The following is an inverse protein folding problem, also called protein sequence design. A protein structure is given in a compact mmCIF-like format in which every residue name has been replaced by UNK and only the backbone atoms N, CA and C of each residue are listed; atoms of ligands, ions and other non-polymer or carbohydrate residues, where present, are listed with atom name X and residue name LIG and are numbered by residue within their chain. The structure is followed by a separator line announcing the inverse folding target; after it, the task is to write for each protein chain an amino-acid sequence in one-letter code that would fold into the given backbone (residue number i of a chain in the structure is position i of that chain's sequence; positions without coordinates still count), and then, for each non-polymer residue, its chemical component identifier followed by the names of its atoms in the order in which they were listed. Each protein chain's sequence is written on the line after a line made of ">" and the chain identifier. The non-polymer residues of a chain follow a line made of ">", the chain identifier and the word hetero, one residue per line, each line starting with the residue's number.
data_IF_017543831983
#
_entry.id   IF_017543831983
#
_cell.length_a   1.000
_cell.length_b   1.000
_cell.length_c   1.000
_cell.angle_alpha   90.00
_cell.angle_beta   90.00
_cell.angle_gamma   90.00
#
_symmetry.space_group_name_H-M   'P 1'
#
loop_
_entity.id
_entity.type
_entity.pdbx_description
1 polymer ?
#
# COMPACT_ATOMS: atom_id res chain seq x y z
N UNK A 1 -4.35 -8.88 18.11
CA UNK A 1 -5.36 -7.95 17.28
C UNK A 1 -5.43 -8.58 16.14
N UNK A 2 -6.89 -8.66 15.36
CA UNK A 2 -7.17 -8.97 14.39
C UNK A 2 -7.58 -7.84 13.08
N UNK A 3 -7.00 -7.84 12.01
CA UNK A 3 -7.30 -7.18 10.94
C UNK A 3 -8.24 -8.09 10.17
N UNK A 4 -9.52 -7.78 9.48
CA UNK A 4 -10.38 -7.89 8.57
C UNK A 4 -9.97 -7.27 7.25
N UNK A 5 -10.02 -7.26 6.20
CA UNK A 5 -9.96 -6.32 4.86
C UNK A 5 -11.35 -7.17 4.60
N UNK A 6 -12.76 -6.75 4.76
CA UNK A 6 -14.08 -7.41 3.33
C UNK A 6 -13.79 -6.47 2.42
N UNK A 7 -13.78 -7.76 1.55
CA UNK A 7 -14.07 -7.52 -0.44
C UNK A 7 -15.69 -8.31 -0.46
N UNK A 8 -16.37 -7.59 -1.15
CA UNK A 8 -17.41 -7.93 -1.56
C UNK A 8 -18.24 -9.20 -2.79
N UNK A 9 -19.13 -9.51 -2.39
CA UNK A 9 -19.54 -10.75 -3.42
C UNK A 9 -19.44 -12.02 -3.76
N UNK A 10 -20.19 -12.31 -2.41
CA UNK A 10 -21.55 -13.76 -3.08
C UNK A 10 -21.65 -14.68 -1.67
N UNK A 11 -23.40 -14.77 -1.84
CA UNK A 11 -23.85 -15.73 -0.98
C UNK A 11 -23.30 -17.00 -0.63
N UNK A 12 -22.73 -17.25 -0.28
CA UNK A 12 -22.31 -19.15 0.43
C UNK A 12 -22.76 -19.02 1.52
N UNK A 13 -23.48 -19.94 1.97
CA UNK A 13 -24.48 -20.43 3.25
C UNK A 13 -23.09 -21.02 4.17
N UNK A 14 -22.49 -20.21 4.73
CA UNK A 14 -21.92 -20.49 5.41
C UNK A 14 -22.49 -21.00 6.62
N UNK A 15 -21.70 -22.33 7.39
CA UNK A 15 -22.56 -22.91 8.70
C UNK A 15 -22.09 -21.50 10.19
N UNK A 16 -23.16 -20.92 10.58
CA UNK A 16 -22.89 -20.23 11.55
C UNK A 16 -22.44 -21.04 13.18
N UNK A 17 -21.76 -20.88 13.39
CA UNK A 17 -20.98 -20.80 14.76
C UNK A 17 -19.91 -20.22 15.23
N UNK A 18 -19.89 -18.85 14.92
CA UNK A 18 -19.49 -18.16 15.77
C UNK A 18 -20.49 -16.62 16.03
N UNK A 19 -20.61 -15.79 17.09
CA UNK A 19 -21.57 -14.69 16.67
C UNK A 19 -21.49 -14.19 15.64
N UNK A 20 -22.65 -13.84 15.34
CA UNK A 20 -23.34 -13.05 13.80
C UNK A 20 -22.78 -11.78 14.38
N UNK A 21 -22.00 -11.30 13.89
CA UNK A 21 -22.03 -9.41 13.73
C UNK A 21 -23.54 -8.61 14.05
N UNK A 22 -24.01 -7.88 15.31
CA UNK A 22 -25.08 -7.62 15.41
C UNK A 22 -24.80 -5.98 14.50
N UNK A 23 -25.85 -5.24 14.31
CA UNK A 23 -25.78 -4.29 13.88
C UNK A 23 -25.17 -2.89 14.99
N UNK A 24 -24.93 -3.57 16.47
CA UNK A 24 -24.35 -2.26 17.26
C UNK A 24 -22.86 -2.82 17.63
N UNK A 25 -22.10 -4.16 17.02
CA UNK A 25 -21.22 -3.48 17.17
C UNK A 25 -20.12 -3.13 15.56
N UNK A 26 -20.55 -2.20 15.39
CA UNK A 26 -20.36 -1.03 14.29
C UNK A 26 -20.80 0.05 14.94
N UNK A 27 -20.38 1.32 15.39
CA UNK A 27 -20.76 2.50 15.46
C UNK A 27 -20.18 3.37 14.20
N UNK A 28 -21.30 4.07 13.46
CA UNK A 28 -20.93 4.91 12.61
C UNK A 28 -20.34 5.88 13.02
N UNK A 29 -19.06 6.13 12.81
CA UNK A 29 -18.55 7.65 13.15
C UNK A 29 -18.51 8.56 12.67
N UNK A 30 -18.52 9.85 12.98
CA UNK A 30 -18.41 11.14 12.26
C UNK A 30 -17.70 11.10 10.77
N UNK A 31 -18.40 11.47 9.22
CA UNK A 31 -18.15 11.81 8.51
C UNK A 31 -16.58 13.30 8.11
N UNK A 32 -15.63 12.38 7.99
CA UNK A 32 -14.54 13.61 7.65
C UNK A 32 -14.86 13.91 6.28
N UNK A 33 -15.11 15.49 6.20
CA UNK A 33 -15.23 16.00 4.72
C UNK A 33 -13.95 16.66 4.80
N UNK A 34 -13.11 16.61 3.56
CA UNK A 34 -12.02 18.08 3.10
C UNK A 34 -12.46 19.16 2.68
N UNK A 35 -12.94 20.03 3.62
CA UNK A 35 -13.50 20.64 2.75
C UNK A 35 -12.42 21.67 2.49
N UNK A 36 -11.63 22.15 2.70
CA UNK A 36 -10.30 22.60 2.35
C UNK A 36 -9.68 21.89 0.86
N UNK A 37 -9.89 20.87 0.88
CA UNK A 37 -9.78 19.77 -0.51
C UNK A 37 -9.50 20.43 -1.75
N UNK A 38 -8.64 20.05 -3.20
CA UNK A 38 -9.20 20.38 -4.76
C UNK A 38 -10.89 19.76 -4.89
N UNK A 39 -11.68 20.60 -5.29
CA UNK A 39 -12.31 19.89 -6.29
C UNK A 39 -12.23 18.21 -7.32
N UNK A 40 -12.95 17.76 -6.92
CA UNK A 40 -12.04 16.32 -7.85
C UNK A 40 -11.33 15.97 -7.37
N UNK A 41 -10.52 15.84 -6.24
CA UNK A 41 -9.42 15.40 -5.99
C UNK A 41 -9.24 13.88 -5.07
N UNK A 42 -10.64 13.47 -5.41
CA UNK A 42 -10.66 12.26 -5.20
C UNK A 42 -9.88 11.27 -3.74
N UNK A 43 -10.11 12.58 -2.86
CA UNK A 43 -8.97 11.89 -1.26
C UNK A 43 -10.61 10.49 -0.81
N UNK A 44 -9.06 9.95 -0.27
CA UNK A 44 -9.81 8.58 0.04
C UNK A 44 -9.46 7.50 -1.25
N UNK A 45 -9.38 7.28 -2.50
CA UNK A 45 -8.62 6.43 -2.62
C UNK A 45 -7.92 5.67 -2.40
N UNK A 46 -6.57 5.65 -1.63
CA UNK A 46 -6.47 4.74 -1.10
C UNK A 46 -6.22 4.66 0.35
N UNK A 47 -6.21 3.99 1.46
CA UNK A 47 -6.18 3.87 2.48
C UNK A 47 -5.69 3.28 3.72
N UNK A 48 -4.30 3.85 4.70
CA UNK A 48 -3.82 2.55 5.45
C UNK A 48 -3.91 3.02 6.52
N UNK A 49 -4.16 2.81 8.25
CA UNK A 49 -4.60 2.94 9.37
C UNK A 49 -4.21 1.78 10.35
N UNK A 50 -3.38 2.79 11.16
CA UNK A 50 -2.92 1.66 12.32
C UNK A 50 -3.43 1.94 13.77
N UNK A 51 -3.46 1.65 15.16
CA UNK A 51 -3.25 1.42 16.28
C UNK A 51 -2.08 2.43 16.49
N UNK A 52 -1.71 3.15 17.60
CA UNK A 52 -0.66 3.93 18.11
C UNK A 52 -0.63 3.24 19.38
N UNK A 53 0.12 2.69 19.96
CA UNK A 53 0.84 2.40 21.61
C UNK A 53 0.33 3.50 22.69
N UNK A 54 -0.29 4.55 22.53
CA UNK A 54 -0.45 5.90 23.22
C UNK A 54 -2.38 5.51 23.37
N UNK A 55 -2.61 4.78 22.66
CA UNK A 55 -4.35 4.99 22.35
C UNK A 55 -4.91 6.02 21.47
N UNK A 56 -3.89 6.47 20.81
CA UNK A 56 -4.63 7.17 19.46
C UNK A 56 -4.61 6.36 18.14
N UNK A 57 -5.06 6.89 16.89
CA UNK A 57 -5.28 6.13 15.57
C UNK A 57 -4.41 7.16 14.78
N UNK A 58 -3.96 6.62 13.90
CA UNK A 58 -3.02 6.99 12.35
C UNK A 58 -3.77 6.65 11.35
N UNK A 59 -3.93 7.40 10.31
CA UNK A 59 -4.17 7.03 8.77
C UNK A 59 -3.90 8.14 8.09
N UNK A 60 -3.55 7.34 6.66
CA UNK A 60 -3.00 8.12 5.34
C UNK A 60 -4.22 7.59 4.40
N UNK A 61 -4.74 8.77 3.61
CA UNK A 61 -5.53 8.61 2.75
C UNK A 61 -4.53 9.18 1.68
N UNK A 62 -4.37 8.45 0.13
CA UNK A 62 -4.33 8.89 -1.00
C UNK A 62 -5.32 9.73 -1.41
N UNK A 63 -5.19 10.76 -2.30
CA UNK A 63 -5.76 11.20 -3.20
C UNK A 63 -5.56 11.17 -4.57
N UNK A 64 -5.83 11.23 -5.57
CA UNK A 64 -5.40 11.11 -7.30
C UNK A 64 -5.37 12.63 -7.80
N UNK A 65 -5.57 13.30 -7.10
CA UNK A 65 -5.33 15.13 -7.19
C UNK A 65 -3.95 15.03 -6.94
N UNK A 66 -2.80 13.94 -6.18
CA UNK A 66 -1.83 14.35 -6.08
C UNK A 66 -0.97 14.54 -4.88
N UNK A 67 -2.03 13.92 -4.43
CA UNK A 67 -1.51 14.14 -2.45
C UNK A 67 -1.80 12.93 -1.63
N UNK A 68 -1.24 12.78 -0.22
CA UNK A 68 -1.98 12.02 0.46
C UNK A 68 -1.85 13.04 2.26
N UNK A 69 -3.13 12.73 2.52
CA UNK A 69 -3.44 13.31 3.78
C UNK A 69 -3.05 12.18 4.83
N UNK A 70 -2.39 12.83 5.99
CA UNK A 70 -2.05 12.34 7.09
C UNK A 70 -3.26 12.40 8.49
N UNK A 71 -3.73 11.60 8.47
CA UNK A 71 -4.68 11.71 9.88
C UNK A 71 -4.83 11.18 11.27
N UNK A 72 -5.67 12.20 12.07
CA UNK A 72 -4.68 11.41 13.92
C UNK A 72 -6.45 11.97 14.44
N UNK A 73 -6.87 10.81 15.12
CA UNK A 73 -7.45 10.74 16.26
C UNK A 73 -6.76 10.67 17.65
N UNK A 74 -6.68 11.18 18.31
CA UNK A 74 -6.17 11.19 19.84
C UNK A 74 -7.23 10.54 20.27
N UNK A 75 -6.25 10.23 22.00
CA UNK A 75 -7.04 9.63 22.93
C UNK A 75 -8.24 10.25 23.12
N UNK A 76 -9.67 9.67 23.44
CA UNK A 76 -10.47 10.32 24.23
C UNK A 76 -11.30 11.35 22.97
N UNK A 77 -11.15 11.42 21.25
CA UNK A 77 -11.63 12.26 20.46
C UNK A 77 -12.12 11.52 19.80
N UNK A 78 -13.00 11.72 19.13
CA UNK A 78 -14.40 10.67 18.50
C UNK A 78 -13.88 11.46 17.14
N UNK A 79 -12.75 12.01 16.78
CA UNK A 79 -13.06 12.56 15.59
C UNK A 79 -12.07 12.82 14.81
N UNK A 80 -11.38 11.76 13.45
CA UNK A 80 -10.15 12.25 12.89
C UNK A 80 -9.71 13.61 12.00
N UNK A 81 -8.84 14.27 12.28
CA UNK A 81 -8.21 15.64 12.12
C UNK A 81 -6.92 15.09 11.05
N UNK A 82 -6.88 15.94 9.86
CA UNK A 82 -6.00 15.98 8.78
C UNK A 82 -4.73 16.96 9.91
N UNK A 83 -3.77 15.89 9.97
CA UNK A 83 -2.41 16.85 10.38
C UNK A 83 -1.41 17.21 9.59
N UNK A 84 -1.42 16.66 8.54
CA UNK A 84 -0.52 16.88 7.49
C UNK A 84 -1.15 16.52 6.00
N UNK A 85 -0.40 17.63 5.03
CA UNK A 85 -0.85 17.00 3.37
C UNK A 85 0.77 17.02 2.77
N UNK A 86 0.96 15.41 1.87
CA UNK A 86 2.13 15.51 1.47
C UNK A 86 1.94 15.29 0.34
N UNK A 87 3.03 15.46 -0.98
CA UNK A 87 3.05 15.53 -2.77
C UNK A 87 4.24 14.88 -2.93
N UNK A 88 4.47 14.69 -4.60
CA UNK A 88 5.41 14.45 -4.97
C UNK A 88 6.21 15.82 -5.87
N UNK A 89 5.00 17.00 -6.05
CA UNK A 89 5.22 18.54 -6.40
C UNK A 89 4.53 18.21 -7.94
N UNK A 90 4.82 17.30 -8.41
CA UNK A 90 4.37 16.73 -9.68
C UNK A 90 3.32 16.34 -10.01
N UNK A 91 2.35 16.69 -10.65
CA UNK A 91 0.98 16.46 -11.29
C UNK A 91 0.85 15.24 -12.43
N UNK A 92 -0.22 14.29 -11.98
CA UNK A 92 -0.17 13.49 -12.58
C UNK A 92 0.67 12.04 -12.59
N UNK A 93 1.40 12.29 -11.54
CA UNK A 93 2.22 11.32 -11.35
C UNK A 93 1.66 9.64 -10.65
N UNK A 94 0.34 9.99 -9.97
CA UNK A 94 -0.33 9.12 -9.50
C UNK A 94 -0.41 8.82 -7.93
N UNK A 95 0.56 9.97 -7.57
CA UNK A 95 0.98 10.54 -6.09
C UNK A 95 -0.36 9.67 -5.02
N UNK A 96 0.23 8.74 -4.47
CA UNK A 96 -1.17 8.47 -3.25
C UNK A 96 -1.92 7.34 -3.94
N UNK A 97 -1.98 6.98 -5.18
CA UNK A 97 -2.22 5.62 -5.72
C UNK A 97 -2.33 4.49 -4.73
N UNK A 98 -1.15 4.44 -4.51
CA UNK A 98 -0.98 3.36 -2.52
C UNK A 98 -0.41 3.98 -2.01
N UNK A 99 -1.00 3.62 -0.32
CA UNK A 99 0.09 4.26 0.75
C UNK A 99 0.08 3.40 1.85
N UNK A 100 0.51 3.09 2.45
CA UNK A 100 1.05 1.91 3.52
C UNK A 100 1.89 2.57 4.77
N UNK A 101 1.36 2.12 5.87
CA UNK A 101 1.40 2.57 7.42
C UNK A 101 2.26 1.29 8.12
N UNK A 102 3.26 1.24 8.58
CA UNK A 102 3.99 0.14 9.51
C UNK A 102 5.40 0.64 9.93
N UNK A 103 5.62 -0.24 10.92
CA UNK A 103 6.69 0.08 11.93
C UNK A 103 5.94 0.50 13.19
N UNK A 104 6.78 0.22 14.23
CA UNK A 104 6.26 0.76 15.66
C UNK A 104 5.44 2.28 15.75
N UNK A 105 4.38 2.05 16.19
CA UNK A 105 3.67 3.24 16.14
C UNK A 105 3.33 4.29 14.95
N UNK A 106 3.51 3.66 13.44
CA UNK A 106 3.43 4.27 12.49
C UNK A 106 4.94 5.08 12.02
N UNK A 107 6.21 4.35 12.33
CA UNK A 107 7.25 5.03 12.22
C UNK A 107 7.72 5.16 10.40
N UNK A 108 6.73 4.36 9.81
CA UNK A 108 7.17 4.60 7.95
C UNK A 108 5.62 4.38 7.39
N UNK A 109 5.46 5.53 6.30
CA UNK A 109 4.54 6.08 5.70
C UNK A 109 5.16 5.37 4.18
N UNK A 110 5.20 4.75 3.16
CA UNK A 110 4.63 4.97 2.16
C UNK A 110 3.98 4.95 1.03
N UNK A 111 4.29 5.64 0.22
CA UNK A 111 3.58 6.19 -1.01
C UNK A 111 4.04 6.16 -2.55
N UNK A 112 3.20 5.05 -3.09
CA UNK A 112 3.19 4.89 -4.40
C UNK A 112 3.04 5.97 -5.02
N UNK A 113 3.89 6.01 -6.58
CA UNK A 113 3.19 7.13 -7.33
C UNK A 113 3.87 6.12 -9.15
N UNK A 114 2.64 5.14 -9.36
CA UNK A 114 3.32 4.94 -10.39
C UNK A 114 3.36 5.18 -11.64
N UNK A 115 2.68 6.73 -11.64
CA UNK A 115 2.48 7.23 -13.00
C UNK A 115 4.11 8.59 -13.17
N UNK A 116 4.74 8.16 -12.38
CA UNK A 116 5.99 9.06 -12.51
C UNK A 116 6.91 8.30 -13.22
N UNK A 117 7.31 9.32 -14.15
CA UNK A 117 7.91 9.21 -15.59
C UNK A 117 9.22 9.50 -15.70
N UNK A 118 9.76 9.72 -14.29
CA UNK A 118 11.29 10.35 -14.51
C UNK A 118 12.66 9.17 -15.06
N UNK A 119 12.09 7.93 -14.85
CA UNK A 119 12.74 6.59 -15.80
C UNK A 119 12.26 6.08 -17.05
N UNK A 120 11.65 7.05 -17.57
CA UNK A 120 10.69 6.57 -18.72
C UNK A 120 8.97 6.65 -18.68
N UNK A 121 8.23 6.42 -19.08
CA UNK A 121 6.72 6.84 -19.18
C UNK A 121 6.02 5.65 -18.29
N UNK A 122 5.38 6.38 -17.05
CA UNK A 122 4.79 5.24 -16.42
C UNK A 122 5.83 3.98 -15.76
N UNK A 123 7.18 4.41 -15.28
CA UNK A 123 7.89 3.51 -14.64
C UNK A 123 8.14 3.57 -13.20
N UNK A 124 7.30 4.73 -12.82
CA UNK A 124 6.53 4.87 -11.59
C UNK A 124 7.95 4.74 -10.37
N UNK A 125 7.57 5.46 -9.31
CA UNK A 125 8.64 5.34 -8.17
C UNK A 125 7.53 5.18 -7.10
N UNK A 126 8.35 5.02 -5.58
CA UNK A 126 7.88 4.87 -4.03
C UNK A 126 8.12 5.89 -3.53
N UNK A 127 7.75 6.92 -2.42
CA UNK A 127 8.29 8.15 -1.57
C UNK A 127 8.09 7.37 -0.06
N UNK A 128 9.26 6.76 0.32
CA UNK A 128 9.47 6.76 1.75
C UNK A 128 9.60 8.04 2.75
N UNK A 129 8.71 8.02 3.47
CA UNK A 129 8.34 9.08 4.79
C UNK A 129 8.74 8.58 6.17
N UNK A 130 9.37 9.09 6.95
CA UNK A 130 9.64 8.62 8.81
C UNK A 130 8.73 9.47 9.07
N UNK A 131 8.09 9.35 10.44
CA UNK A 131 7.54 10.24 11.38
C UNK A 131 8.52 10.65 12.14
N UNK A 132 9.01 11.92 12.43
CA UNK A 132 9.51 12.84 13.38
C UNK A 132 9.20 12.40 14.77
N UNK A 133 10.18 12.04 15.48
CA UNK A 133 10.56 11.79 16.53
C UNK A 133 10.02 13.45 17.48
N UNK A 134 10.20 14.15 16.88
CA UNK A 134 10.08 15.97 17.94
C UNK A 134 9.25 17.06 17.46
N UNK A 135 8.57 16.13 15.83
CA UNK A 135 7.58 17.35 15.32
C UNK A 135 6.18 16.80 15.10
N UNK A 136 5.98 14.97 14.79
CA UNK A 136 5.27 14.11 14.78
C UNK A 136 4.58 14.38 13.18
N UNK A 137 5.10 15.23 12.49
CA UNK A 137 5.04 15.07 11.13
C UNK A 137 6.04 14.47 10.35
N UNK A 138 5.44 14.01 9.13
CA UNK A 138 6.00 12.72 8.38
C UNK A 138 7.63 13.20 7.26
N UNK A 139 8.39 13.18 7.79
CA UNK A 139 9.57 13.59 6.17
C UNK A 139 9.98 12.87 5.79
N UNK A 140 10.81 13.79 4.56
CA UNK A 140 10.77 12.04 3.33
C UNK A 140 12.08 11.56 4.18
N UNK A 141 12.07 10.67 3.84
CA UNK A 141 12.97 9.96 4.44
C UNK A 141 13.93 8.99 3.17
N UNK A 142 13.59 8.70 2.00
CA UNK A 142 13.85 7.90 0.81
C UNK A 142 13.16 8.25 -0.54
N UNK A 143 13.57 8.43 -1.78
CA UNK A 143 12.93 7.88 -2.54
C UNK A 143 13.49 6.68 -3.64
N UNK A 144 12.39 5.78 -3.77
CA UNK A 144 13.03 4.18 -4.14
C UNK A 144 12.33 4.86 -5.72
N UNK A 145 13.41 4.32 -6.64
CA UNK A 145 13.42 4.19 -7.80
C UNK A 145 13.57 2.92 -8.21
N UNK A 146 12.85 2.21 -9.39
CA UNK A 146 12.56 0.94 -9.76
C UNK A 146 14.46 0.47 -10.11
N UNK A 147 14.46 -0.82 -9.86
CA UNK A 147 15.60 -1.27 -9.50
C UNK A 147 16.28 -1.74 -10.70
N UNK A 148 15.64 -1.91 -11.99
CA UNK A 148 15.85 -2.07 -13.05
C UNK A 148 14.16 -1.46 -14.10
N UNK A 149 14.68 -0.36 -14.17
CA UNK A 149 13.68 0.91 -15.01
C UNK A 149 12.85 0.27 -16.23
N UNK A 150 11.97 -0.27 -16.53
CA UNK A 150 10.88 -0.35 -17.77
C UNK A 150 9.80 0.80 -17.64
N UNK A 151 9.44 1.03 -19.01
CA UNK A 151 8.32 1.68 -19.80
C UNK A 151 7.37 0.78 -19.29
N UNK A 152 5.99 2.08 -18.78
CA UNK A 152 5.11 0.98 -18.33
C UNK A 152 4.70 -0.17 -17.12
N UNK A 153 5.85 0.20 -16.62
CA UNK A 153 6.47 -1.19 -15.28
C UNK A 153 5.67 -0.76 -14.26
N UNK A 154 4.74 0.73 -13.87
CA UNK A 154 3.82 0.98 -12.99
C UNK A 154 4.68 0.80 -11.68
N UNK A 155 5.73 0.45 -11.03
CA UNK A 155 6.71 0.34 -9.77
C UNK A 155 5.65 1.46 -8.81
N UNK A 156 5.10 0.91 -7.61
CA UNK A 156 4.69 1.45 -6.72
C UNK A 156 2.93 1.49 -6.92
N UNK A 157 2.86 0.63 -7.50
CA UNK A 157 0.90 0.26 -7.91
C UNK A 157 0.56 -0.37 -6.50
N UNK A 158 1.16 -1.27 -5.75
CA UNK A 158 0.82 -1.84 -4.60
C UNK A 158 2.23 -1.64 -3.90
N UNK A 159 2.11 -0.98 -2.49
CA UNK A 159 2.99 -1.19 -1.54
C UNK A 159 2.21 -1.87 -0.07
N UNK A 160 3.34 -2.23 0.92
CA UNK A 160 2.86 -2.62 2.31
C UNK A 160 4.35 -2.62 2.93
N UNK A 161 3.82 -2.47 4.19
CA UNK A 161 5.25 -2.11 5.45
C UNK A 161 4.90 -3.30 6.55
N UNK A 162 5.97 -4.21 6.71
CA UNK A 162 5.98 -4.91 8.12
C UNK A 162 5.59 -4.23 9.08
N UNK A 163 4.68 -4.74 10.15
CA UNK A 163 3.95 -3.96 11.34
C UNK A 163 5.14 -4.10 11.90
N UNK A 164 6.58 -4.12 12.42
CA UNK A 164 7.29 -4.11 12.78
C UNK A 164 8.43 -3.19 12.15
N UNK A 165 7.87 -2.79 11.29
CA UNK A 165 8.55 -1.74 10.37
C UNK A 165 10.10 -2.50 9.61
N UNK A 166 10.55 -3.65 9.36
CA UNK A 166 11.46 -4.18 9.68
C UNK A 166 11.59 -4.53 7.83
N UNK A 167 10.37 -4.26 7.07
CA UNK A 167 10.78 -4.34 5.48
C UNK A 167 9.37 -3.57 4.79
N UNK A 168 9.37 -3.18 3.95
CA UNK A 168 8.71 -2.44 3.12
C UNK A 168 8.64 -3.92 1.39
N UNK A 169 7.60 -3.22 1.52
CA UNK A 169 7.00 -4.78 0.07
C UNK A 169 6.46 -3.21 -0.92
N UNK A 170 7.02 -3.52 -2.44
CA UNK A 170 6.62 -2.75 -3.28
C UNK A 170 6.03 -3.58 -4.95
N UNK A 171 4.76 -3.48 -5.19
CA UNK A 171 4.30 -3.84 -6.36
C UNK A 171 4.69 -3.05 -7.76
N UNK A 172 5.50 -3.79 -8.97
CA UNK A 172 5.55 -3.57 -9.87
C UNK A 172 5.21 -4.82 -10.98
N UNK A 173 3.28 -4.75 -11.30
CA UNK A 173 2.79 -5.52 -12.26
C UNK A 173 3.25 -5.82 -13.48
N UNK A 174 3.57 -4.47 -14.36
CA UNK A 174 4.41 -4.62 -15.49
C UNK A 174 5.63 -5.11 -15.66
N UNK A 175 6.29 -4.69 -14.80
CA UNK A 175 7.74 -5.45 -14.51
C UNK A 175 8.31 -6.34 -15.17
N UNK A 176 9.61 -6.21 -16.23
CA UNK A 176 9.98 -7.22 -17.20
C UNK A 176 11.25 -8.28 -16.46
N UNK A 177 11.15 -9.39 -16.52
CA UNK A 177 11.98 -10.49 -16.42
C UNK A 177 12.20 -10.71 -17.87
N UNK A 178 14.03 -11.22 -17.92
CA UNK A 178 14.37 -11.58 -19.17
C UNK A 178 13.40 -10.88 -20.58
N UNK A 179 12.48 -9.82 -20.16
CA UNK A 179 12.30 -9.26 -21.48
C UNK A 179 10.73 -9.64 -21.77
N UNK A 180 10.05 -9.60 -20.75
CA UNK A 180 8.72 -10.07 -20.63
C UNK A 180 8.42 -9.75 -19.65
N UNK A 181 6.99 -9.05 -19.53
CA UNK A 181 6.11 -8.75 -18.33
C UNK A 181 5.72 -9.74 -17.59
N UNK A 182 6.23 -10.13 -16.62
CA UNK A 182 5.92 -10.89 -15.62
C UNK A 182 4.99 -10.53 -14.45
N UNK A 183 5.44 -9.28 -14.01
CA UNK A 183 4.97 -8.49 -12.65
C UNK A 183 6.13 -9.01 -11.72
N UNK A 184 6.60 -8.35 -10.93
CA UNK A 184 7.63 -7.93 -10.26
C UNK A 184 7.14 -7.77 -8.75
N UNK A 185 8.09 -7.90 -7.84
CA UNK A 185 7.73 -7.29 -6.29
C UNK A 185 8.78 -7.24 -5.55
N UNK A 186 9.29 -6.16 -4.78
CA UNK A 186 10.73 -6.09 -4.40
C UNK A 186 10.71 -5.30 -2.66
N UNK A 187 11.39 -6.46 -1.92
CA UNK A 187 11.12 -6.17 -0.65
C UNK A 187 12.96 -5.41 -0.52
N UNK A 188 12.26 -4.39 0.12
CA UNK A 188 13.51 -3.27 1.07
C UNK A 188 13.53 -3.76 2.44
N UNK A 189 14.79 -4.41 2.62
CA UNK A 189 14.95 -4.12 4.55
C UNK A 189 14.96 -2.58 4.88
N UNK A 190 14.26 -2.31 5.87
CA UNK A 190 14.44 -1.39 6.85
C UNK A 190 14.67 -1.63 8.03
N UNK A 191 15.98 -0.21 7.87
CA UNK A 191 17.13 -0.01 9.14
C UNK A 191 16.61 1.06 9.85
N UNK A 192 15.44 1.42 10.44
CA UNK A 192 15.36 3.28 11.11
C UNK A 192 15.19 4.26 9.44
N UNK A 193 16.33 5.23 10.11
CA UNK A 193 16.87 5.71 8.95
C UNK A 193 17.31 5.29 7.30
N UNK A 194 17.97 4.01 7.06
CA UNK A 194 17.99 3.68 6.25
C UNK A 194 17.25 2.71 5.32
N UNK A 195 17.35 2.67 4.28
CA UNK A 195 16.88 1.61 3.22
C UNK A 195 18.07 0.35 2.91
N UNK A 196 17.91 -0.61 2.90
CA UNK A 196 18.70 -1.61 2.27
C UNK A 196 18.63 -1.70 0.78
N UNK A 197 19.24 -2.28 0.12
CA UNK A 197 19.20 -3.12 -1.45
C UNK A 197 17.66 -4.10 -1.39
N UNK A 198 16.92 -3.68 -2.51
CA UNK A 198 15.89 -4.76 -2.43
C UNK A 198 16.40 -6.27 -2.89
N UNK A 199 15.34 -6.99 -2.45
CA UNK A 199 15.37 -8.25 -2.90
C UNK A 199 13.89 -8.19 -4.12
N UNK A 200 14.34 -8.63 -5.48
CA UNK A 200 13.49 -8.63 -6.71
C UNK A 200 12.91 -10.22 -6.34
N UNK A 201 11.68 -10.07 -6.29
CA UNK A 201 10.76 -11.57 -6.55
C UNK A 201 9.83 -11.68 -7.79
N UNK A 202 10.27 -12.67 -8.48
CA UNK A 202 9.63 -12.80 -10.13
C UNK A 202 7.94 -14.19 -9.79
N UNK A 203 7.26 -13.65 -9.98
CA UNK A 203 6.11 -14.55 -10.60
C UNK A 203 6.60 -15.30 -11.54
N UNK A 204 6.29 -17.28 -10.66
CA UNK A 204 6.59 -18.12 -11.92
C UNK A 204 4.80 -18.38 -12.20
N UNK A 205 4.16 -16.97 -13.06
CA UNK A 205 3.01 -17.83 -12.94
C UNK A 205 2.61 -17.38 -14.10
N UNK A 206 3.39 -17.16 -15.52
CA UNK A 206 3.35 -17.16 -17.00
C UNK A 206 3.18 -15.58 -17.49
N UNK A 207 3.39 -15.10 -18.61
CA UNK A 207 3.21 -13.60 -18.87
C UNK A 207 2.48 -13.19 -18.77
N UNK A 208 2.40 -11.96 -18.67
CA UNK A 208 1.35 -11.01 -18.27
C UNK A 208 0.29 -10.86 -16.81
N UNK A 209 0.89 -12.02 -16.00
CA UNK A 209 -0.07 -12.25 -14.93
C UNK A 209 -0.24 -11.21 -14.02
N UNK A 210 0.71 -10.09 -14.12
CA UNK A 210 0.70 -8.98 -13.05
C UNK A 210 0.64 -8.99 -11.96
N UNK A 211 1.37 -10.34 -11.96
CA UNK A 211 2.82 -10.47 -10.64
C UNK A 211 2.89 -8.97 -9.67
N UNK A 212 2.07 -8.74 -8.38
CA UNK A 212 2.85 -7.68 -7.60
C UNK A 212 1.53 -6.54 -7.77
N UNK A 213 0.26 -6.91 -8.44
CA UNK A 213 -0.61 -5.77 -8.75
C UNK A 213 -1.22 -5.69 -7.34
N UNK A 214 -1.32 -6.59 -6.04
CA UNK A 214 -1.67 -6.36 -4.57
C UNK A 214 -0.89 -7.02 -3.97
N UNK A 215 -0.67 -6.90 -3.18
CA UNK A 215 0.27 -6.74 -1.75
C UNK A 215 0.04 -6.55 -0.43
N UNK A 216 -0.01 -8.05 0.52
CA UNK A 216 -0.69 -7.46 1.65
C UNK A 216 0.60 -8.05 2.30
N UNK A 217 1.08 -7.83 4.17
CA UNK A 217 1.94 -8.34 4.67
C UNK A 217 1.34 -8.35 5.96
N UNK A 218 1.74 -9.14 6.81
CA UNK A 218 1.87 -9.81 8.39
C UNK A 218 2.54 -10.70 8.82
N UNK A 219 3.27 -10.24 9.92
CA UNK A 219 4.83 -10.59 10.12
C UNK A 219 6.12 -10.50 9.12
N UNK A 220 6.57 -11.75 8.97
CA UNK A 220 7.26 -12.15 8.01
C UNK A 220 6.63 -12.83 6.71
N UNK A 221 5.48 -12.87 6.32
CA UNK A 221 4.45 -13.36 5.21
C UNK A 221 4.39 -11.87 4.54
N UNK A 222 4.34 -12.42 3.16
CA UNK A 222 3.87 -11.40 2.42
C UNK A 222 2.97 -12.04 1.22
N UNK A 223 1.91 -11.93 1.07
CA UNK A 223 0.80 -12.37 0.40
C UNK A 223 0.82 -11.04 -1.18
N UNK A 224 1.01 -12.03 -2.45
CA UNK A 224 1.35 -11.49 -3.45
C UNK A 224 0.12 -11.55 -4.63
N UNK A 225 -0.42 -10.71 -4.93
CA UNK A 225 -1.68 -11.39 -6.03
C UNK A 225 -1.03 -10.63 -7.83
N UNK A 226 -1.59 -11.88 -8.31
CA UNK A 226 -1.68 -12.04 -10.12
C UNK A 226 -2.49 -12.10 -10.27
N UNK A 227 -3.40 -10.99 -10.65
CA UNK A 227 -5.07 -11.42 -11.39
C UNK A 227 -5.50 -11.90 -12.57
N UNK A 228 -4.52 -11.57 -13.81
CA UNK A 228 -4.08 -12.55 -15.11
C UNK A 228 -3.07 -13.34 -15.07
N UNK A 229 -3.02 -14.42 -13.84
CA UNK A 229 -2.25 -15.44 -13.96
C UNK A 229 -3.27 -16.66 -14.36
N UNK A 230 -2.93 -16.95 -15.74
CA UNK A 230 -3.05 -18.54 -16.02
C UNK A 230 -3.59 -19.43 -15.14
N UNK A 231 -4.36 -20.78 -15.42
CA UNK A 231 -4.19 -22.00 -14.44
C UNK A 231 -2.90 -22.43 -15.40
N UNK A 232 -3.26 -23.79 -14.44
CA UNK A 232 -2.18 -24.97 -15.47
C UNK A 232 -2.53 -25.53 -16.41
N UNK A 233 -3.99 -25.38 -16.82
CA UNK A 233 -4.86 -26.15 -17.98
C UNK A 233 -5.04 -25.04 -18.86
N UNK A 234 -3.93 -23.97 -18.29
CA UNK A 234 -4.42 -23.00 -19.87
C UNK A 234 -5.22 -21.98 -20.09
N UNK A 235 -6.44 -21.82 -18.98
CA UNK A 235 -7.60 -21.50 -18.49
C UNK A 235 -6.78 -20.03 -18.60
N UNK A 236 -7.31 -19.25 -19.45
CA UNK A 236 -7.14 -17.62 -19.24
C UNK A 236 -7.54 -17.04 -18.17
N UNK A 237 -6.65 -15.94 -17.27
CA UNK A 237 -6.72 -14.60 -16.34
C UNK A 237 -7.65 -15.46 -15.38
N UNK A 238 -7.45 -16.68 -14.77
CA UNK A 238 -7.91 -17.01 -13.64
C UNK A 238 -7.63 -16.60 -12.05
N UNK A 239 -6.68 -15.90 -12.24
CA UNK A 239 -5.95 -15.39 -11.25
C UNK A 239 -4.70 -16.39 -10.29
N UNK A 240 -3.86 -16.06 -9.84
CA UNK A 240 -3.53 -16.51 -8.88
C UNK A 240 -3.11 -15.73 -7.57
N UNK A 241 -2.47 -16.56 -6.47
CA UNK A 241 -2.10 -15.33 -5.08
C UNK A 241 -1.17 -16.91 -4.88
N UNK A 242 0.32 -15.86 -4.49
CA UNK A 242 1.30 -16.35 -3.80
C UNK A 242 1.70 -16.13 -2.75
N UNK A 243 2.13 -17.05 -1.75
CA UNK A 243 2.66 -16.43 -0.21
C UNK A 243 3.81 -16.44 -0.09
N UNK A 244 4.85 -15.30 0.03
CA UNK A 244 6.24 -15.33 0.41
C UNK A 244 6.77 -15.46 1.75
N UNK A 245 7.52 -16.56 2.13
CA UNK A 245 8.15 -15.51 3.83
C UNK A 245 9.24 -15.40 3.64
N UNK A 246 9.33 -14.42 4.58
CA UNK A 246 10.91 -13.82 4.65
C UNK A 246 11.94 -14.32 5.85
N UNK A 247 12.76 -14.52 5.72
CA UNK A 247 13.90 -15.59 6.66
C UNK A 247 14.92 -14.52 7.02
#
# INVERSE_FOLDING_TARGET
>A
MMRFIICCAAVATLATSGPAFATTDFEVGPRLLDSTGLAGDTLGFSIAGLPVSDGSQLAAAGALGGYVAILKRQTGQTQFTISQRTSSGVADDSYGLSVALGGVDGEYLAVGAPGDDAFGNNAGRVYLLRRSSTAADYLPLATLDPPAPAVTANFGTAVTIADDGSFLVVGEPKGRSGGIEVGLVHIYPLNGASVGLPMTQVGALGMEARFGQSVATHGTRVVVGAPLADDPMMVADTGAIQVLTIT
#
